data_IF_314816020390
#
_entry.id   IF_314816020390
#
_cell.length_a   1.000
_cell.length_b   1.000
_cell.length_c   1.000
_cell.angle_alpha   90.00
_cell.angle_beta   90.00
_cell.angle_gamma   90.00
#
_symmetry.space_group_name_H-M   'P 1'
#
loop_
_entity.id
_entity.type
_entity.pdbx_description
1 polymer ?
#
# COMPACT_ATOMS: atom_id res chain seq x y z
N UNK A 1 49.95 57.26 -10.52
CA UNK A 1 49.82 58.99 -10.78
C UNK A 1 51.28 59.51 -10.10
N UNK A 2 51.20 59.42 -8.76
CA UNK A 2 52.68 60.05 -8.21
C UNK A 2 53.78 59.64 -8.69
N UNK A 3 54.19 58.27 -9.04
CA UNK A 3 55.74 58.29 -9.20
C UNK A 3 56.08 58.21 -10.89
N UNK A 4 54.50 58.56 -11.63
CA UNK A 4 54.71 58.68 -12.86
C UNK A 4 55.34 60.10 -13.01
N UNK A 5 54.89 60.91 -12.36
CA UNK A 5 54.85 62.34 -12.19
C UNK A 5 56.47 62.73 -11.97
N UNK A 6 57.06 61.99 -10.90
CA UNK A 6 58.86 62.05 -10.01
C UNK A 6 59.22 61.43 -11.35
N UNK A 7 58.71 60.42 -12.04
CA UNK A 7 59.38 60.20 -13.38
C UNK A 7 59.90 61.07 -14.58
N UNK A 8 59.05 62.08 -14.69
CA UNK A 8 58.75 62.74 -15.35
C UNK A 8 59.39 63.98 -15.26
N UNK A 9 59.56 64.67 -13.69
CA UNK A 9 60.66 65.39 -13.17
C UNK A 9 61.87 65.26 -12.85
N UNK A 10 62.35 63.90 -12.99
CA UNK A 10 63.52 63.02 -13.40
C UNK A 10 63.82 63.29 -14.96
N UNK A 11 63.24 62.96 -15.86
CA UNK A 11 63.57 63.40 -16.90
C UNK A 11 63.80 65.10 -17.64
N UNK A 12 62.62 65.96 -16.94
CA UNK A 12 62.96 67.37 -17.13
C UNK A 12 64.42 67.73 -16.87
N UNK A 13 64.50 67.08 -15.31
CA UNK A 13 65.85 67.57 -14.65
C UNK A 13 67.20 67.12 -15.53
N UNK A 14 67.59 65.62 -15.94
CA UNK A 14 68.40 65.34 -16.70
C UNK A 14 68.64 66.25 -17.90
N UNK A 15 67.71 66.37 -18.69
CA UNK A 15 67.87 67.16 -19.74
C UNK A 15 68.54 69.18 -19.64
N UNK A 16 68.53 69.18 -17.94
CA UNK A 16 68.81 70.14 -17.59
C UNK A 16 70.06 70.52 -17.16
N UNK A 17 71.12 69.25 -17.23
CA UNK A 17 72.07 69.50 -16.96
C UNK A 17 72.74 69.32 -18.00
N UNK A 18 72.82 69.83 -19.18
CA UNK A 18 73.14 70.18 -20.69
C UNK A 18 73.39 72.12 -20.34
N UNK A 19 73.27 72.35 -19.41
CA UNK A 19 73.67 73.85 -19.46
C UNK A 19 75.05 74.20 -18.57
N UNK A 20 76.08 74.23 -18.90
CA UNK A 20 77.26 73.97 -17.96
C UNK A 20 76.99 75.33 -16.49
N UNK A 21 76.67 76.53 -16.16
CA UNK A 21 76.77 77.06 -15.21
C UNK A 21 75.94 76.85 -13.94
N UNK A 22 75.15 75.73 -13.88
CA UNK A 22 74.88 75.35 -12.74
C UNK A 22 74.70 74.14 -12.68
N UNK A 23 75.69 73.21 -13.21
CA UNK A 23 75.65 71.43 -13.22
C UNK A 23 75.27 70.85 -12.06
N UNK A 24 76.44 71.40 -10.97
CA UNK A 24 76.48 70.94 -9.72
C UNK A 24 75.02 71.04 -8.50
N UNK A 25 74.52 72.22 -8.40
CA UNK A 25 73.71 72.23 -7.36
C UNK A 25 72.15 71.51 -8.40
N UNK A 26 72.04 71.71 -9.44
CA UNK A 26 71.12 70.88 -9.71
C UNK A 26 70.99 68.91 -9.94
N UNK A 27 72.46 68.76 -10.38
CA UNK A 27 72.70 67.59 -9.74
C UNK A 27 72.60 66.99 -8.67
N UNK A 28 72.81 67.79 -7.63
CA UNK A 28 72.10 67.25 -6.09
C UNK A 28 70.39 66.85 -6.12
N UNK A 29 70.11 68.10 -6.51
CA UNK A 29 68.45 67.81 -6.53
C UNK A 29 67.85 66.68 -7.17
N UNK A 30 68.46 66.40 -8.64
CA UNK A 30 68.62 65.12 -9.26
C UNK A 30 68.91 63.54 -8.43
N UNK A 31 69.75 63.94 -7.78
CA UNK A 31 69.49 62.62 -6.92
C UNK A 31 68.76 62.59 -5.70
N UNK A 32 68.34 63.43 -4.94
CA UNK A 32 67.39 63.72 -4.03
C UNK A 32 66.54 62.99 -4.30
N UNK A 33 65.92 63.76 -5.57
CA UNK A 33 64.40 62.83 -6.10
C UNK A 33 64.55 61.97 -6.51
N UNK A 34 65.66 61.17 -7.48
CA UNK A 34 65.82 59.47 -7.43
C UNK A 34 65.62 59.10 -6.02
N UNK A 35 66.06 59.11 -5.14
CA UNK A 35 66.34 58.70 -3.61
C UNK A 35 65.36 58.66 -3.43
N UNK A 36 64.63 59.97 -3.50
CA UNK A 36 62.66 60.09 -3.21
C UNK A 36 62.12 58.89 -4.03
N UNK A 37 62.06 58.64 -5.01
CA UNK A 37 61.07 58.03 -5.68
C UNK A 37 61.27 56.62 -5.98
N UNK A 38 63.02 56.26 -5.62
CA UNK A 38 63.21 54.79 -5.35
C UNK A 38 62.51 54.35 -4.26
N UNK A 39 62.87 55.36 -3.06
CA UNK A 39 62.05 55.12 -1.66
C UNK A 39 60.38 54.41 -1.82
N UNK A 40 59.41 55.63 -2.72
CA UNK A 40 58.63 55.56 -3.13
C UNK A 40 58.07 54.27 -3.46
N UNK A 41 59.25 53.80 -5.02
CA UNK A 41 58.46 52.34 -5.51
C UNK A 41 58.81 51.11 -4.42
N UNK A 42 60.61 51.31 -3.43
CA UNK A 42 60.32 50.69 -2.81
C UNK A 42 59.09 50.00 -1.51
N UNK A 43 58.42 51.22 -1.41
CA UNK A 43 57.72 51.22 -0.13
C UNK A 43 56.01 50.96 -0.73
N UNK A 44 55.98 51.01 -1.98
CA UNK A 44 54.63 50.82 -2.95
C UNK A 44 55.22 49.10 -2.53
N UNK A 45 55.81 48.64 -3.25
CA UNK A 45 56.15 47.10 -4.02
C UNK A 45 56.08 46.32 -2.41
N UNK A 46 56.42 46.98 -1.23
CA UNK A 46 56.50 46.22 0.16
C UNK A 46 55.12 46.42 0.87
N UNK A 47 54.14 47.57 0.11
CA UNK A 47 52.96 47.33 0.28
C UNK A 47 51.80 46.12 -0.69
N UNK A 48 52.27 46.32 -1.92
CA UNK A 48 51.45 45.35 -2.66
C UNK A 48 52.25 43.86 -2.32
N UNK A 49 53.19 43.86 -1.93
CA UNK A 49 53.50 42.23 -1.42
C UNK A 49 52.65 41.66 -0.03
N UNK A 50 52.63 43.45 0.91
CA UNK A 50 51.45 42.36 2.02
C UNK A 50 50.73 42.28 1.86
N UNK A 51 50.04 43.05 0.66
CA UNK A 51 48.18 42.95 0.10
C UNK A 51 47.91 41.66 -0.57
N UNK A 52 49.61 41.13 -1.30
CA UNK A 52 49.10 39.87 -2.33
C UNK A 52 49.48 38.68 -0.77
N UNK A 53 50.13 38.78 0.30
CA UNK A 53 50.15 37.77 1.32
C UNK A 53 49.44 37.53 1.82
N UNK A 54 48.16 39.07 2.26
CA UNK A 54 47.18 38.64 2.29
C UNK A 54 46.21 38.08 1.88
N UNK A 55 46.10 38.42 1.02
CA UNK A 55 45.11 37.64 -0.20
C UNK A 55 45.44 35.85 -0.50
N UNK A 56 46.61 35.47 -0.50
CA UNK A 56 46.84 34.06 -0.16
C UNK A 56 46.89 33.33 0.52
N UNK A 57 46.69 34.48 2.02
CA UNK A 57 45.90 33.66 3.21
C UNK A 57 44.79 33.55 3.10
N UNK A 58 44.19 34.41 2.59
CA UNK A 58 42.46 34.12 2.61
C UNK A 58 42.07 33.31 1.62
N UNK A 59 42.59 33.56 0.61
CA UNK A 59 42.59 31.96 -0.59
C UNK A 59 42.52 30.90 -0.22
N UNK A 60 43.36 30.86 0.65
CA UNK A 60 44.04 29.28 1.48
C UNK A 60 43.30 28.83 2.29
N UNK A 61 42.63 29.96 3.38
CA UNK A 61 41.73 29.98 4.38
C UNK A 61 39.92 29.63 3.86
N UNK A 62 39.59 30.10 2.43
CA UNK A 62 38.05 29.87 1.71
C UNK A 62 38.55 28.59 0.92
N UNK A 63 39.55 28.08 0.65
CA UNK A 63 39.83 26.97 -0.03
C UNK A 63 39.78 25.81 0.98
N UNK A 64 40.13 25.56 2.01
CA UNK A 64 40.06 25.11 3.34
C UNK A 64 38.38 24.93 3.93
N UNK A 65 37.75 26.03 4.16
CA UNK A 65 36.40 26.22 4.47
C UNK A 65 35.78 25.30 2.99
N UNK A 66 35.66 25.24 1.88
CA UNK A 66 35.72 24.41 0.83
C UNK A 66 35.08 23.27 0.91
N UNK A 67 36.70 22.50 0.93
CA UNK A 67 36.93 21.25 1.39
C UNK A 67 35.73 20.86 2.20
N UNK A 68 35.81 21.46 3.75
CA UNK A 68 35.48 21.13 4.81
C UNK A 68 33.84 21.27 4.69
N UNK A 69 33.10 22.26 4.10
CA UNK A 69 31.70 22.11 3.74
C UNK A 69 31.39 21.07 2.39
N UNK A 70 32.16 20.67 1.93
CA UNK A 70 32.38 19.74 0.78
C UNK A 70 32.18 18.08 1.05
N UNK A 71 32.80 18.16 2.40
CA UNK A 71 32.93 16.82 2.92
C UNK A 71 31.89 16.33 3.92
N UNK A 72 31.50 17.97 4.50
CA UNK A 72 29.85 17.74 5.54
C UNK A 72 28.27 17.30 4.17
N UNK A 73 28.65 18.19 3.18
CA UNK A 73 27.48 18.02 2.01
C UNK A 73 27.54 16.16 1.45
N UNK A 74 28.97 15.93 1.56
CA UNK A 74 29.01 14.44 1.10
C UNK A 74 28.63 13.61 2.10
N UNK A 75 28.76 13.66 3.25
CA UNK A 75 28.08 12.91 4.17
C UNK A 75 26.91 13.24 4.88
N UNK A 76 26.38 14.31 4.51
CA UNK A 76 24.61 14.54 4.62
C UNK A 76 24.41 13.44 3.65
N UNK A 77 24.61 13.62 1.86
CA UNK A 77 24.57 12.87 0.69
C UNK A 77 24.20 11.46 1.22
N UNK A 78 24.88 10.96 1.69
CA UNK A 78 25.43 9.30 2.11
C UNK A 78 24.30 9.13 3.50
N UNK A 79 23.95 10.16 4.18
CA UNK A 79 22.82 9.48 5.10
C UNK A 79 21.44 9.64 4.85
N UNK A 80 21.18 10.96 3.53
CA UNK A 80 19.88 10.91 2.80
C UNK A 80 19.90 9.57 2.10
N UNK A 81 20.68 9.10 1.55
CA UNK A 81 20.44 7.92 0.56
C UNK A 81 20.20 6.64 1.17
N UNK A 82 20.58 6.75 2.77
CA UNK A 82 20.55 5.52 3.53
C UNK A 82 18.84 5.49 3.99
N UNK A 83 18.55 7.33 4.33
CA UNK A 83 17.30 6.92 4.66
C UNK A 83 16.15 7.06 3.96
N UNK A 84 16.27 7.27 2.53
CA UNK A 84 15.27 7.23 1.45
C UNK A 84 15.79 5.47 1.24
N UNK A 85 16.57 5.01 1.28
CA UNK A 85 16.65 3.50 1.08
C UNK A 85 16.12 3.05 2.00
N UNK A 86 15.43 3.23 3.28
CA UNK A 86 14.90 2.49 4.38
C UNK A 86 13.80 3.12 4.28
N UNK A 87 13.34 4.21 4.20
CA UNK A 87 12.04 4.81 3.75
C UNK A 87 11.29 4.10 2.78
N UNK A 88 12.14 3.55 1.41
CA UNK A 88 11.67 2.92 0.10
C UNK A 88 10.85 1.33 0.73
N UNK A 89 12.12 0.57 1.55
CA UNK A 89 11.95 -0.40 2.33
C UNK A 89 10.47 -0.81 2.74
N UNK A 90 10.19 0.54 3.98
CA UNK A 90 9.31 0.78 4.63
C UNK A 90 8.18 0.63 3.63
N UNK A 91 7.87 1.54 3.01
CA UNK A 91 7.21 1.74 1.81
C UNK A 91 6.34 -0.07 1.00
N UNK A 92 7.56 -0.66 1.26
CA UNK A 92 7.26 -1.83 0.00
C UNK A 92 6.68 -2.49 1.09
N UNK A 93 7.43 -3.09 2.18
CA UNK A 93 6.48 -3.40 3.42
C UNK A 93 5.07 -3.27 3.84
N UNK A 94 4.61 -2.19 4.07
CA UNK A 94 3.78 -1.32 4.40
C UNK A 94 2.84 -1.65 2.90
N UNK A 95 2.83 -1.74 2.11
CA UNK A 95 2.34 -1.83 0.48
C UNK A 95 2.02 -3.60 0.80
N UNK A 96 2.59 -4.48 1.13
CA UNK A 96 2.39 -5.92 1.19
C UNK A 96 2.07 -6.15 2.30
N UNK A 97 1.98 -5.61 3.56
CA UNK A 97 1.12 -5.49 4.59
C UNK A 97 -0.49 -5.38 4.15
N UNK A 98 -0.61 -4.08 3.77
CA UNK A 98 -1.79 -3.78 3.11
C UNK A 98 -2.89 -4.96 2.30
N UNK A 99 -1.84 -5.43 1.40
CA UNK A 99 -2.06 -6.74 0.22
C UNK A 99 -2.61 -7.81 1.47
N UNK A 100 -1.99 -8.13 1.93
CA UNK A 100 -2.03 -9.31 3.11
C UNK A 100 -3.22 -9.09 3.92
N UNK A 101 -3.82 -7.79 4.43
CA UNK A 101 -5.14 -7.60 5.27
C UNK A 101 -6.41 -7.25 4.38
N UNK A 102 -6.09 -7.16 2.83
CA UNK A 102 -7.36 -6.73 1.79
C UNK A 102 -7.63 -8.61 1.88
N UNK A 103 -6.71 -9.44 1.45
CA UNK A 103 -6.95 -10.95 1.52
C UNK A 103 -7.66 -11.49 2.26
N UNK A 104 -6.98 -11.19 4.13
CA UNK A 104 -7.54 -11.52 5.04
C UNK A 104 -9.22 -11.47 5.08
N UNK A 105 -9.32 -10.01 4.91
CA UNK A 105 -10.88 -9.22 5.33
C UNK A 105 -11.58 -10.12 4.11
N UNK A 106 -11.20 -10.63 3.06
CA UNK A 106 -12.18 -11.23 2.06
C UNK A 106 -12.17 -12.72 2.30
N UNK A 107 -11.02 -13.13 3.01
CA UNK A 107 -11.37 -14.46 3.03
C UNK A 107 -12.41 -14.53 4.56
N UNK A 108 -12.11 -13.44 5.49
CA UNK A 108 -13.60 -13.36 6.81
C UNK A 108 -14.36 -13.12 6.28
N UNK A 109 -14.69 -12.58 5.04
CA UNK A 109 -16.42 -11.90 4.74
C UNK A 109 -16.80 -13.56 4.19
N UNK A 110 -16.05 -13.96 3.15
CA UNK A 110 -16.35 -15.41 2.32
C UNK A 110 -16.57 -16.26 3.56
N UNK A 111 -15.94 -16.29 4.28
CA UNK A 111 -16.40 -17.29 5.93
C UNK A 111 -17.16 -16.78 6.70
N UNK A 112 -18.00 -16.04 6.50
CA UNK A 112 -19.21 -15.16 7.33
C UNK A 112 -20.68 -15.54 6.50
N UNK A 113 -20.00 -15.41 5.30
CA UNK A 113 -21.04 -15.71 4.25
C UNK A 113 -21.63 -17.59 4.47
N UNK A 114 -20.47 -18.30 4.34
CA UNK A 114 -20.61 -19.87 4.43
C UNK A 114 -21.21 -20.20 5.81
N UNK A 115 -20.76 -19.51 6.70
CA UNK A 115 -21.44 -19.59 8.06
C UNK A 115 -23.16 -19.52 7.92
N UNK A 116 -23.53 -18.40 7.78
CA UNK A 116 -24.92 -17.87 7.03
C UNK A 116 -25.52 -18.99 6.32
N UNK A 117 -24.81 -18.84 5.69
CA UNK A 117 -25.58 -20.48 4.63
C UNK A 117 -25.53 -21.64 5.56
N UNK A 118 -24.59 -22.38 6.26
CA UNK A 118 -25.03 -23.31 6.86
C UNK A 118 -25.67 -23.42 7.89
N UNK A 119 -25.76 -22.11 9.02
CA UNK A 119 -26.40 -21.65 9.90
C UNK A 119 -28.48 -22.01 9.13
N UNK A 120 -28.20 -21.44 7.98
CA UNK A 120 -29.91 -21.70 7.51
C UNK A 120 -30.09 -23.07 7.08
N UNK A 121 -29.10 -23.66 6.48
CA UNK A 121 -29.62 -25.12 6.12
C UNK A 121 -29.48 -26.10 7.14
N UNK A 122 -29.04 -25.81 8.19
CA UNK A 122 -29.39 -26.72 9.73
C UNK A 122 -30.56 -26.73 10.03
N UNK A 123 -31.02 -25.03 10.61
CA UNK A 123 -32.15 -24.72 10.07
C UNK A 123 -33.48 -25.38 9.41
N UNK A 124 -32.97 -25.38 8.58
CA UNK A 124 -33.75 -26.07 7.68
C UNK A 124 -33.98 -27.91 7.58
N UNK A 125 -32.87 -28.25 7.79
CA UNK A 125 -33.07 -29.49 8.26
C UNK A 125 -33.16 -29.90 9.50
N UNK A 126 -33.19 -29.36 10.67
CA UNK A 126 -34.19 -29.64 11.68
C UNK A 126 -35.38 -29.26 11.58
N UNK A 127 -35.81 -28.42 10.53
CA UNK A 127 -37.42 -28.45 11.18
C UNK A 127 -37.64 -29.52 9.77
N UNK A 128 -37.25 -29.65 9.32
CA UNK A 128 -37.72 -31.39 8.21
C UNK A 128 -37.39 -32.28 8.88
N UNK A 129 -36.15 -32.59 9.91
CA UNK A 129 -36.40 -33.84 10.77
C UNK A 129 -37.27 -34.00 11.80
N UNK A 130 -37.53 -32.53 12.65
CA UNK A 130 -38.20 -32.45 13.86
C UNK A 130 -39.18 -32.70 13.41
N UNK A 131 -40.01 -31.55 13.18
CA UNK A 131 -41.26 -31.27 12.63
C UNK A 131 -41.97 -32.32 11.40
N UNK A 132 -41.41 -32.33 10.10
CA UNK A 132 -42.38 -32.44 9.19
C UNK A 132 -42.52 -34.25 8.67
N UNK A 133 -41.21 -34.81 9.01
CA UNK A 133 -40.82 -36.21 9.48
C UNK A 133 -41.70 -36.69 10.28
N UNK A 134 -41.40 -36.63 11.58
CA UNK A 134 -42.33 -37.09 12.81
C UNK A 134 -44.12 -37.10 12.26
N UNK A 135 -44.60 -35.48 11.82
CA UNK A 135 -46.03 -35.59 11.13
C UNK A 135 -45.99 -35.91 9.98
N UNK A 136 -45.35 -36.63 9.47
CA UNK A 136 -45.62 -37.24 7.83
C UNK A 136 -45.57 -38.96 8.54
N UNK A 137 -44.78 -39.10 9.07
CA UNK A 137 -45.12 -40.61 9.86
C UNK A 137 -46.24 -40.72 10.65
N UNK A 138 -46.24 -40.16 11.29
CA UNK A 138 -47.57 -40.08 12.67
C UNK A 138 -48.84 -40.26 11.29
N UNK A 139 -49.08 -39.10 11.06
CA UNK A 139 -50.41 -39.21 9.58
C UNK A 139 -50.34 -40.74 8.92
N UNK A 140 -49.50 -41.12 8.53
CA UNK A 140 -49.29 -41.99 7.80
C UNK A 140 -49.63 -43.93 8.89
N UNK A 141 -48.91 -43.51 10.14
CA UNK A 141 -49.51 -44.58 10.98
C UNK A 141 -50.96 -44.49 11.40
N UNK A 142 -51.14 -43.01 11.49
CA UNK A 142 -52.86 -42.92 11.87
C UNK A 142 -53.95 -43.15 10.51
N UNK A 143 -53.58 -43.00 9.44
CA UNK A 143 -54.18 -43.75 8.37
C UNK A 143 -54.40 -44.78 8.47
N UNK A 144 -53.20 -46.07 8.78
CA UNK A 144 -53.09 -47.10 8.57
C UNK A 144 -53.70 -48.13 10.20
N UNK A 145 -53.37 -46.98 11.21
CA UNK A 145 -54.63 -47.69 12.37
C UNK A 145 -55.80 -47.28 12.25
N UNK A 146 -56.45 -46.16 11.45
CA UNK A 146 -57.71 -46.35 11.25
C UNK A 146 -58.29 -47.09 10.28
N UNK A 147 -57.35 -47.41 8.97
CA UNK A 147 -58.30 -47.76 8.13
C UNK A 147 -57.57 -49.17 7.89
N UNK A 148 -56.62 -49.82 8.52
CA UNK A 148 -56.24 -51.05 8.69
C UNK A 148 -55.78 -51.63 7.08
N UNK A 149 -55.43 -50.84 6.55
CA UNK A 149 -55.42 -51.21 5.30
C UNK A 149 -53.50 -50.50 5.26
N UNK A 150 -52.63 -51.79 4.11
CA UNK A 150 -51.26 -51.66 3.31
C UNK A 150 -51.95 -51.54 2.22
N UNK A 151 -51.46 -50.59 1.66
CA UNK A 151 -51.04 -50.15 0.57
C UNK A 151 -49.68 -51.03 -0.83
N UNK A 152 -49.88 -51.51 -1.86
CA UNK A 152 -48.69 -52.14 -2.54
C UNK A 152 -48.13 -50.52 -3.22
N UNK A 153 -47.34 -50.10 -2.74
CA UNK A 153 -46.57 -48.93 -4.00
C UNK A 153 -45.90 -49.52 -4.95
N UNK A 154 -45.68 -50.44 -5.32
CA UNK A 154 -45.13 -51.15 -6.80
C UNK A 154 -45.79 -51.34 -8.00
N UNK A 155 -47.21 -50.69 -7.81
CA UNK A 155 -48.20 -50.84 -8.84
C UNK A 155 -48.22 -49.57 -9.89
N UNK A 156 -48.49 -49.70 -10.69
CA UNK A 156 -49.44 -48.11 -11.31
C UNK A 156 -50.04 -47.10 -10.86
N UNK A 157 -49.70 -46.43 -10.68
CA UNK A 157 -50.40 -44.76 -10.56
C UNK A 157 -52.27 -45.20 -10.66
N UNK A 158 -52.57 -45.68 -11.48
CA UNK A 158 -53.98 -45.72 -11.89
C UNK A 158 -54.94 -47.12 -11.16
N UNK A 159 -53.67 -47.88 -10.58
CA UNK A 159 -54.52 -49.06 -9.91
C UNK A 159 -54.04 -48.71 -8.43
N UNK A 160 -55.07 -48.87 -7.39
CA UNK A 160 -55.19 -48.70 -6.53
C UNK A 160 -55.31 -50.46 -5.79
N UNK A 161 -54.09 -50.55 -5.17
CA UNK A 161 -54.24 -52.19 -4.85
C UNK A 161 -53.47 -52.35 -2.96
N UNK A 162 -53.67 -53.15 -2.77
CA UNK A 162 -53.39 -53.43 -1.51
C UNK A 162 -53.90 -54.55 -0.31
N UNK A 163 -53.78 -54.32 1.04
CA UNK A 163 -54.18 -55.66 1.89
C UNK A 163 -54.88 -54.54 3.05
N UNK A 164 -56.16 -55.18 3.12
CA UNK A 164 -56.93 -54.90 4.69
C UNK A 164 -56.70 -55.67 5.33
N UNK A 165 -56.53 -55.28 6.73
CA UNK A 165 -56.23 -56.14 7.97
C UNK A 165 -57.16 -55.79 9.43
N UNK A 166 -57.84 -56.23 8.78
CA UNK A 166 -59.32 -56.65 9.67
C UNK A 166 -59.29 -57.38 11.37
N UNK A 167 -60.18 -57.91 12.06
CA UNK A 167 -59.99 -58.72 12.72
C UNK A 167 -60.50 -59.88 12.47
N UNK A 168 -60.55 -60.15 10.97
CA UNK A 168 -61.09 -61.10 10.03
C UNK A 168 -59.80 -61.39 9.57
N UNK A 169 -60.18 -62.70 8.48
CA UNK A 169 -59.36 -62.81 7.41
C UNK A 169 -58.73 -61.52 6.49
N UNK A 170 -57.70 -61.35 6.00
CA UNK A 170 -56.64 -60.40 5.60
C UNK A 170 -57.34 -60.08 3.76
N UNK A 171 -58.37 -59.48 3.70
CA UNK A 171 -58.67 -58.97 2.12
C UNK A 171 -58.13 -58.45 1.27
N UNK A 172 -57.81 -58.96 0.19
CA UNK A 172 -56.90 -58.11 -1.16
C UNK A 172 -57.63 -56.83 -1.52
N UNK A 173 -56.95 -55.97 -1.92
CA UNK A 173 -57.86 -55.09 -2.39
C UNK A 173 -57.36 -54.71 -3.30
N UNK A 174 -57.98 -54.20 -4.66
CA UNK A 174 -57.53 -54.37 -6.31
C UNK A 174 -58.59 -53.72 -7.26
N UNK A 175 -57.92 -52.07 -7.45
CA UNK A 175 -58.98 -51.35 -8.37
C UNK A 175 -58.54 -50.32 -9.27
N UNK A 176 -59.08 -50.40 -10.42
CA UNK A 176 -59.09 -49.37 -11.25
C UNK A 176 -59.54 -48.19 -11.33
N UNK A 177 -58.56 -47.00 -11.00
CA UNK A 177 -59.10 -45.87 -10.44
C UNK A 177 -59.72 -44.87 -11.93
N UNK A 178 -59.69 -45.32 -13.23
CA UNK A 178 -60.01 -44.96 -14.13
C UNK A 178 -61.36 -45.42 -14.64
N UNK A 179 -62.17 -46.75 -13.65
CA UNK A 179 -63.06 -47.59 -14.29
C UNK A 179 -64.16 -47.24 -13.01
N UNK A 180 -63.86 -46.48 -11.98
CA UNK A 180 -64.88 -45.98 -10.88
C UNK A 180 -64.54 -44.67 -10.63
N UNK A 181 -65.42 -43.88 -9.87
CA UNK A 181 -65.80 -42.59 -9.42
C UNK A 181 -65.10 -42.62 -8.34
N UNK A 182 -63.88 -41.67 -8.01
CA UNK A 182 -63.75 -41.36 -6.93
C UNK A 182 -64.50 -41.62 -5.44
N UNK A 183 -65.86 -41.13 -5.66
CA UNK A 183 -66.55 -41.49 -4.30
C UNK A 183 -66.76 -42.92 -4.45
N UNK A 184 -67.10 -44.14 -5.39
CA UNK A 184 -67.08 -45.04 -4.65
C UNK A 184 -66.37 -45.99 -4.60
N UNK A 185 -64.87 -45.70 -4.87
CA UNK A 185 -64.01 -46.21 -4.21
C UNK A 185 -63.66 -45.59 -2.67
N UNK A 186 -63.91 -44.38 -2.56
CA UNK A 186 -63.57 -44.36 -1.02
C UNK A 186 -65.31 -44.71 -0.68
N UNK A 187 -66.00 -44.71 -0.63
CA UNK A 187 -67.20 -45.74 -0.25
C UNK A 187 -67.07 -46.92 0.34
N UNK A 188 -66.57 -47.57 -0.72
CA UNK A 188 -66.05 -48.99 -0.51
C UNK A 188 -64.78 -49.56 0.52
N UNK A 189 -63.58 -48.26 0.12
CA UNK A 189 -62.45 -48.62 1.27
C UNK A 189 -62.54 -48.58 2.90
N UNK A 190 -63.84 -47.52 3.25
CA UNK A 190 -64.47 -47.18 4.21
C UNK A 190 -65.88 -48.00 4.44
N UNK A 191 -65.87 -49.09 3.89
CA UNK A 191 -67.21 -49.88 4.30
C UNK A 191 -65.97 -51.45 4.79
N UNK A 192 -65.03 -51.46 4.64
CA UNK A 192 -64.37 -52.39 5.07
C UNK A 192 -63.87 -52.19 5.91
N UNK A 193 -63.88 -51.17 6.97
CA UNK A 193 -63.63 -50.71 8.37
C UNK A 193 -64.53 -51.11 9.51
N UNK A 194 -64.62 -51.49 10.21
CA UNK A 194 -65.28 -52.05 11.22
C UNK A 194 -66.07 -50.99 11.76
N UNK A 195 -67.23 -50.68 12.03
CA UNK A 195 -67.90 -49.86 12.82
C UNK A 195 -68.32 -50.11 13.79
N UNK A 196 -67.59 -51.53 14.66
CA UNK A 196 -68.57 -51.82 16.39
C UNK A 196 -67.20 -51.32 17.19
N UNK A 197 -67.48 -50.85 18.14
CA UNK A 197 -66.93 -50.39 19.62
C UNK A 197 -67.32 -51.05 20.79
#
# INVERSE_FOLDING_TARGET
>A
MAVFRDMEEVSQGLLGLLNPNRAGARVRRLLGRQERMIERLLSTKKSTHRLLSEILTMEEDVAQKLIDEEETAQYVESKLQKIESELQKTSEKDASLKADLHLLMKELEELKEMEQDLTKTEGEVDEDSTVVIPSAVYVSQLYHRVSKIEWDYECEPTVIKGIHHGPNIAQPIHFDSTQHSKKFISDYLWSLVDTQW
#
